data_IF_886747627570
#
_entry.id   IF_886747627570
#
_cell.length_a   1.000
_cell.length_b   1.000
_cell.length_c   1.000
_cell.angle_alpha   90.00
_cell.angle_beta   90.00
_cell.angle_gamma   90.00
#
_symmetry.space_group_name_H-M   'P 1'
#
loop_
_entity.id
_entity.type
_entity.pdbx_description
1 polymer ?
#
# COMPACT_ATOMS: atom_id res chain seq x y z
N UNK A 1 12.38 20.08 6.97
CA UNK A 1 10.74 20.02 7.43
C UNK A 1 10.81 18.38 7.25
N UNK A 2 10.82 17.64 7.96
CA UNK A 2 10.65 16.28 7.96
C UNK A 2 9.08 15.55 7.66
N UNK A 3 9.04 14.92 6.59
CA UNK A 3 8.28 14.13 5.60
C UNK A 3 7.22 13.99 6.04
N UNK A 4 7.16 13.64 7.70
CA UNK A 4 6.48 13.15 8.47
C UNK A 4 5.12 14.34 9.24
N UNK A 5 5.30 15.12 9.00
CA UNK A 5 4.24 16.29 9.02
C UNK A 5 3.64 16.50 7.91
N UNK A 6 4.04 16.24 6.76
CA UNK A 6 2.89 16.60 5.54
C UNK A 6 1.87 15.61 5.22
N UNK A 7 2.60 14.48 6.18
CA UNK A 7 1.29 13.18 5.87
C UNK A 7 -0.13 13.45 6.39
N UNK A 8 -0.58 13.15 5.90
CA UNK A 8 -2.24 13.44 5.98
C UNK A 8 -2.90 12.47 6.69
N UNK A 9 -2.42 10.59 6.64
CA UNK A 9 -2.48 9.76 7.07
C UNK A 9 -1.69 9.14 7.74
N UNK A 10 -1.60 8.38 9.40
CA UNK A 10 -0.87 7.49 9.38
C UNK A 10 -0.50 6.39 8.31
N UNK A 11 0.38 6.04 8.57
CA UNK A 11 1.16 4.79 7.95
C UNK A 11 1.50 3.42 8.81
N UNK A 12 1.21 2.23 8.17
CA UNK A 12 1.81 1.25 9.41
C UNK A 12 2.57 0.23 8.04
N UNK A 13 3.42 -0.43 8.36
CA UNK A 13 4.74 -1.14 7.54
C UNK A 13 3.99 -2.64 7.88
N UNK A 14 2.88 -2.82 7.32
CA UNK A 14 2.24 -3.73 7.31
C UNK A 14 2.30 -4.42 5.53
N UNK A 15 2.69 -5.40 5.06
CA UNK A 15 2.99 -6.25 3.85
C UNK A 15 1.62 -7.09 3.68
N UNK A 16 0.92 -5.99 3.01
CA UNK A 16 -0.56 -6.09 2.00
C UNK A 16 -0.81 -7.17 0.57
N UNK A 17 -0.79 -8.02 0.88
CA UNK A 17 -0.91 -8.29 -1.42
C UNK A 17 -1.46 -7.64 -1.66
N UNK A 18 -0.78 -6.97 -2.63
CA UNK A 18 -1.00 -5.90 -3.93
C UNK A 18 -0.95 -6.13 -4.77
N UNK A 19 -1.59 -6.01 -6.16
CA UNK A 19 -1.61 -6.26 -7.67
C UNK A 19 -2.11 -4.48 -7.96
N UNK A 20 -0.58 -4.15 -8.74
CA UNK A 20 -0.81 -3.25 -9.55
C UNK A 20 -0.94 -3.15 -11.19
N UNK A 21 -1.72 -2.86 -11.60
CA UNK A 21 -1.97 -3.17 -13.23
C UNK A 21 -1.58 -1.18 -13.75
N UNK A 22 -0.76 -1.57 -14.63
CA UNK A 22 -0.37 -0.64 -15.33
C UNK A 22 -0.70 -0.99 -17.15
N UNK A 23 -1.68 -0.76 -17.99
CA UNK A 23 -2.15 -0.76 -19.15
C UNK A 23 -2.26 -2.22 -19.14
N UNK A 24 -1.78 -2.90 -19.96
CA UNK A 24 -2.03 -4.74 -19.79
C UNK A 24 -1.17 -5.32 -19.01
N UNK A 25 0.15 -4.18 -18.30
CA UNK A 25 0.71 -5.16 -17.43
C UNK A 25 0.23 -5.15 -16.27
N UNK A 26 0.57 -6.51 -15.66
CA UNK A 26 -0.28 -6.74 -13.80
C UNK A 26 1.38 -7.00 -12.94
N UNK A 27 1.29 -6.63 -11.81
CA UNK A 27 2.59 -6.93 -11.06
C UNK A 27 2.06 -7.37 -9.77
N UNK A 28 2.54 -8.51 -9.27
CA UNK A 28 1.93 -8.97 -7.60
C UNK A 28 2.92 -8.52 -6.95
N UNK A 29 2.79 -7.91 -5.76
CA UNK A 29 3.67 -7.29 -5.19
C UNK A 29 3.05 -7.18 -3.28
N UNK A 30 4.18 -7.25 -2.58
CA UNK A 30 3.53 -6.69 -1.36
C UNK A 30 3.99 -5.05 -0.74
N UNK A 31 3.06 -5.13 -0.05
CA UNK A 31 3.28 -2.90 0.40
C UNK A 31 4.21 -3.23 1.47
N UNK A 32 4.83 -2.25 1.26
CA UNK A 32 5.84 -2.08 2.58
C UNK A 32 5.39 -1.00 3.64
N UNK A 33 4.47 -0.30 3.08
CA UNK A 33 3.47 0.57 4.48
C UNK A 33 2.50 0.92 3.01
N UNK A 34 1.11 1.01 4.10
CA UNK A 34 0.04 1.50 3.86
C UNK A 34 -0.63 2.23 4.64
N UNK A 35 -1.26 3.18 4.05
CA UNK A 35 -2.01 4.51 4.64
C UNK A 35 -3.54 4.56 3.32
N UNK A 36 -4.56 5.39 4.17
CA UNK A 36 -5.46 5.85 3.31
C UNK A 36 -5.04 6.84 2.17
N UNK A 37 -3.79 7.24 2.14
CA UNK A 37 -3.53 8.02 1.14
C UNK A 37 -3.01 7.35 -0.22
N UNK A 38 -1.85 6.19 0.12
CA UNK A 38 -1.13 5.38 -0.67
C UNK A 38 -0.60 4.42 0.08
N UNK A 39 0.10 3.93 -1.40
CA UNK A 39 0.92 2.91 -0.21
C UNK A 39 2.97 2.93 -0.86
N UNK A 40 3.32 2.06 -0.37
CA UNK A 40 5.19 1.62 -1.06
C UNK A 40 4.91 0.46 -0.98
N UNK A 41 5.61 0.07 -2.44
CA UNK A 41 5.63 -1.41 -3.07
C UNK A 41 6.49 -1.77 -3.43
N UNK A 42 7.29 -2.60 -4.17
CA UNK A 42 8.27 -2.87 -5.01
C UNK A 42 7.97 -3.52 -6.44
N UNK A 43 8.25 -2.79 -7.68
CA UNK A 43 7.52 -3.24 -8.62
C UNK A 43 8.85 -3.66 -9.32
N UNK A 44 8.54 -4.37 -10.41
CA UNK A 44 10.29 -5.31 -11.12
C UNK A 44 10.32 -4.00 -12.39
N UNK A 45 9.63 -3.19 -12.69
CA UNK A 45 9.85 -2.51 -14.05
C UNK A 45 10.07 -1.34 -13.74
N UNK A 46 10.44 0.24 -14.42
CA UNK A 46 10.41 1.44 -14.30
C UNK A 46 8.76 1.42 -14.92
N UNK A 47 8.49 2.76 -13.82
CA UNK A 47 7.19 3.40 -14.45
C UNK A 47 7.21 4.45 -14.19
N UNK A 48 7.18 5.55 -15.20
CA UNK A 48 7.19 7.22 -15.45
C UNK A 48 6.38 7.73 -14.27
N UNK A 49 6.88 9.15 -13.37
CA UNK A 49 6.14 9.40 -12.41
C UNK A 49 4.78 9.83 -13.41
N UNK A 50 3.97 10.33 -12.40
CA UNK A 50 1.99 10.31 -12.82
C UNK A 50 1.62 9.33 -13.46
N UNK A 51 2.45 7.98 -13.64
CA UNK A 51 1.70 7.24 -14.43
C UNK A 51 0.35 6.96 -13.71
N UNK A 52 -0.89 6.82 -14.21
CA UNK A 52 -2.09 6.25 -13.76
C UNK A 52 -1.75 4.91 -13.77
N UNK A 53 -2.23 4.14 -12.68
CA UNK A 53 -2.37 2.66 -12.43
C UNK A 53 -3.67 2.43 -11.14
N UNK A 54 -4.41 0.87 -11.70
CA UNK A 54 -5.11 0.56 -10.62
C UNK A 54 -4.20 -0.22 -9.99
N UNK A 55 -4.87 -0.01 -8.55
CA UNK A 55 -4.09 -0.88 -7.55
C UNK A 55 -5.36 -1.92 -6.58
N UNK A 56 -5.09 -3.42 -6.26
CA UNK A 56 -6.25 -3.68 -5.93
C UNK A 56 -5.11 -4.60 -4.30
N UNK A 57 -5.90 -3.82 -3.15
CA UNK A 57 -5.46 -4.79 -2.13
C UNK A 57 -5.62 -5.90 -1.41
N UNK A 58 -5.51 -6.66 -0.97
CA UNK A 58 -6.39 -8.10 -0.38
C UNK A 58 -5.95 -7.62 1.27
N UNK A 59 -6.92 -6.98 1.81
CA UNK A 59 -6.52 -6.68 3.52
C UNK A 59 -6.54 -8.16 4.26
N UNK A 60 -5.79 -8.24 5.15
CA UNK A 60 -6.16 -9.76 5.86
C UNK A 60 -7.39 -9.73 6.53
N UNK A 61 -7.72 -11.34 6.46
CA UNK A 61 -9.24 -11.38 6.70
C UNK A 61 -9.75 -11.43 8.56
N UNK A 62 -8.31 -11.08 9.14
CA UNK A 62 -8.73 -11.16 10.69
C UNK A 62 -7.23 -10.34 11.39
N UNK A 63 -7.27 -9.25 12.42
CA UNK A 63 -5.96 -8.67 13.20
C UNK A 63 -6.07 -9.73 14.60
N UNK A 64 -5.26 -10.41 14.39
CA UNK A 64 -5.89 -10.66 16.03
C UNK A 64 -6.67 -11.90 15.91
N UNK A 65 -7.39 -12.43 16.73
CA UNK A 65 -8.47 -13.65 17.16
C UNK A 65 -9.69 -13.80 16.61
N UNK A 66 -10.15 -12.46 15.81
CA UNK A 66 -11.61 -12.07 15.47
C UNK A 66 -10.71 -12.59 13.99
N UNK A 67 -11.90 -13.59 13.30
CA UNK A 67 -11.73 -13.71 11.89
C UNK A 67 -13.09 -12.99 11.05
N UNK A 68 -12.58 -12.39 10.09
CA UNK A 68 -13.52 -11.55 9.23
C UNK A 68 -13.56 -11.92 7.66
N UNK A 69 -14.21 -11.86 7.00
CA UNK A 69 -14.57 -12.14 5.57
C UNK A 69 -13.27 -11.06 4.79
N UNK A 70 -12.38 -11.86 3.90
CA UNK A 70 -11.15 -11.53 3.30
C UNK A 70 -11.71 -10.14 2.47
N UNK A 71 -11.32 -9.01 2.89
CA UNK A 71 -11.73 -7.91 2.08
C UNK A 71 -10.52 -7.40 0.74
N UNK A 72 -11.54 -7.31 -0.61
CA UNK A 72 -10.55 -6.32 -0.86
C UNK A 72 -10.56 -5.03 -1.80
N UNK A 73 -9.87 -4.15 -1.59
CA UNK A 73 -9.57 -2.25 -2.02
C UNK A 73 -9.09 -2.81 -3.55
N UNK A 74 -9.80 -1.54 -4.54
CA UNK A 74 -9.95 -1.77 -6.21
C UNK A 74 -9.84 0.27 -5.79
N UNK A 75 -8.96 0.21 -6.24
CA UNK A 75 -8.82 1.81 -6.46
C UNK A 75 -7.41 2.21 -7.62
N UNK A 76 -7.58 4.00 -7.64
CA UNK A 76 -6.63 4.37 -9.38
C UNK A 76 -5.60 5.14 -8.08
N UNK A 77 -4.70 5.07 -8.52
CA UNK A 77 -3.35 5.75 -8.39
C UNK A 77 -2.32 6.33 -9.32
N UNK A 78 -1.72 7.11 -8.63
CA UNK A 78 -0.55 7.57 -9.17
C UNK A 78 1.17 7.40 -9.07
N UNK A 79 1.71 7.16 -9.95
CA UNK A 79 3.15 7.09 -9.43
C UNK A 79 3.64 8.65 -9.20
N UNK A 80 4.23 8.33 -7.50
CA UNK A 80 4.71 10.05 -7.22
C UNK A 80 6.17 9.97 -7.95
N UNK A 81 6.86 8.45 -7.47
CA UNK A 81 8.49 8.63 -7.01
C UNK A 81 8.71 7.11 -7.12
N UNK A 82 10.29 6.28 -7.53
CA UNK A 82 10.16 5.59 -8.31
C UNK A 82 11.91 5.66 -7.71
N UNK A 83 12.02 4.42 -6.51
CA UNK A 83 13.42 4.75 -6.53
C UNK A 83 14.30 3.08 -6.89
N UNK A 84 15.11 3.28 -7.63
CA UNK A 84 15.40 1.80 -8.01
C UNK A 84 16.49 1.04 -6.70
N UNK A 85 16.40 -0.02 -6.55
CA UNK A 85 16.98 -1.03 -5.31
C UNK A 85 18.06 -1.77 -5.80
N UNK A 86 19.16 -1.77 -4.90
CA UNK A 86 20.86 -2.08 -5.25
C UNK A 86 20.46 -3.77 -5.17
N UNK A 87 19.68 -4.51 -5.94
CA UNK A 87 19.19 -5.79 -6.24
C UNK A 87 20.14 -6.80 -7.11
N UNK A 88 20.85 -7.69 -6.54
CA UNK A 88 22.13 -8.15 -7.29
C UNK A 88 20.99 -9.06 -8.76
N UNK A 89 20.25 -9.63 -8.69
CA UNK A 89 19.46 -10.28 -9.37
C UNK A 89 19.03 -10.14 -10.15
N UNK A 90 17.90 -9.04 -10.44
CA UNK A 90 16.88 -8.18 -11.14
C UNK A 90 16.50 -6.79 -10.94
N UNK A 91 15.96 -5.90 -11.38
CA UNK A 91 15.84 -5.10 -11.47
C UNK A 91 14.28 -4.74 -10.13
N UNK A 92 14.57 -3.92 -8.92
CA UNK A 92 13.70 -3.38 -8.47
C UNK A 92 13.53 -1.97 -7.85
N UNK A 93 12.01 -1.65 -7.64
CA UNK A 93 11.72 -0.46 -8.23
C UNK A 93 10.79 0.03 -6.70
N UNK A 94 11.17 0.98 -5.32
CA UNK A 94 10.67 0.90 -4.66
C UNK A 94 9.75 2.35 -4.94
N UNK A 95 8.42 1.84 -5.03
CA UNK A 95 7.22 2.51 -5.94
C UNK A 95 6.29 3.44 -4.77
N UNK A 96 6.44 4.75 -4.92
CA UNK A 96 5.41 5.29 -4.13
C UNK A 96 4.67 5.77 -4.82
N UNK A 97 3.13 5.33 -4.20
CA UNK A 97 1.79 5.58 -5.17
C UNK A 97 0.95 6.78 -4.12
N UNK A 98 0.23 6.96 -4.76
CA UNK A 98 -0.48 7.96 -4.14
C UNK A 98 -2.16 7.69 -4.57
N UNK A 99 -3.20 6.93 -3.64
CA UNK A 99 -4.24 6.99 -4.27
C UNK A 99 -5.31 8.35 -4.56
N UNK A 100 -5.89 8.22 -6.06
CA UNK A 100 -6.49 9.63 -6.25
C UNK A 100 -7.35 9.21 -6.48
N UNK A 101 -8.39 7.74 -6.58
CA UNK A 101 -9.68 7.61 -6.28
C UNK A 101 -10.19 6.77 -5.47
N UNK A 102 -10.65 6.79 -4.67
CA UNK A 102 -10.53 5.65 -3.71
C UNK A 102 -11.93 5.78 -3.27
N UNK A 103 -12.49 5.07 -2.68
CA UNK A 103 -14.67 5.18 -2.61
C UNK A 103 -14.33 5.27 -0.96
N UNK A 104 -15.26 6.11 -0.87
CA UNK A 104 -15.32 6.45 0.94
C UNK A 104 -15.75 4.67 2.10
N UNK A 105 -16.12 4.19 1.60
CA UNK A 105 -16.07 2.66 2.00
C UNK A 105 -14.99 1.75 1.78
N UNK A 106 -14.26 2.15 0.84
CA UNK A 106 -12.63 1.46 0.92
C UNK A 106 -11.85 2.49 1.83
N UNK A 107 -11.83 3.42 2.09
CA UNK A 107 -10.89 4.63 2.67
C UNK A 107 -11.19 4.17 4.11
N UNK A 108 -13.02 3.70 4.31
CA UNK A 108 -12.84 3.28 5.83
C UNK A 108 -12.36 1.93 5.92
N UNK A 109 -12.31 0.98 4.85
CA UNK A 109 -11.98 -0.49 5.16
C UNK A 109 -10.54 -0.14 5.61
N UNK A 110 -8.94 0.26 4.67
CA UNK A 110 -7.90 0.57 4.74
C UNK A 110 -7.91 1.31 6.07
N UNK A 111 -8.45 2.52 6.62
CA UNK A 111 -8.51 3.02 7.82
C UNK A 111 -8.72 2.06 9.14
N UNK A 112 -9.64 1.60 8.87
CA UNK A 112 -10.04 0.60 10.39
C UNK A 112 -8.41 -0.88 10.44
N UNK A 113 -8.15 -0.88 9.09
CA UNK A 113 -7.17 -1.89 8.83
C UNK A 113 -5.52 -1.25 9.59
N UNK A 114 -5.50 0.17 9.51
CA UNK A 114 -4.38 0.56 9.65
C UNK A 114 -4.41 0.98 11.25
N UNK A 115 -5.58 1.49 11.89
CA UNK A 115 -5.99 1.18 13.19
C UNK A 115 -5.67 -0.28 13.35
N UNK A 116 -5.97 -0.98 13.45
CA UNK A 116 -6.22 -2.39 14.30
C UNK A 116 -4.82 -2.99 13.94
N UNK A 117 -3.54 -2.42 13.12
CA UNK A 117 -2.08 -2.35 13.03
C UNK A 117 -1.67 -1.90 14.32
N UNK A 118 -2.51 -0.59 14.20
CA UNK A 118 -1.40 0.28 15.21
C UNK A 118 -1.52 -0.58 16.58
N UNK A 119 -2.59 -0.54 16.92
CA UNK A 119 -2.93 -1.38 18.16
C UNK A 119 -2.31 -2.32 18.45
N UNK A 120 -2.53 -3.60 17.19
CA UNK A 120 -1.61 -4.80 17.83
C UNK A 120 -0.12 -4.59 17.59
N UNK A 121 0.66 -3.52 16.88
CA UNK A 121 2.18 -3.47 17.12
C UNK A 121 2.39 -2.86 18.32
N UNK A 122 0.96 -1.98 19.19
CA UNK A 122 1.54 -1.43 20.37
C UNK A 122 1.47 -2.61 21.52
N UNK A 123 0.56 -3.55 21.68
CA UNK A 123 0.45 -4.35 22.45
C UNK A 123 1.43 -5.54 22.47
N UNK A 124 2.33 -5.43 21.46
CA UNK A 124 3.35 -6.51 20.93
C UNK A 124 4.76 -5.76 21.76
N UNK A 125 4.73 -4.30 22.04
CA UNK A 125 5.65 -3.83 22.24
C UNK A 125 5.72 -4.01 24.52
N UNK A 126 4.39 -3.90 24.59
CA UNK A 126 4.23 -4.54 25.74
C UNK A 126 4.70 -5.67 26.51
#
# INVERSE_FOLDING_TARGET
>A
MPFSERRKYPRVPEAVTCQVSVGVERFQTLTQNLSCGGTLCSLSEEVAPMTKLEVVLDLPASLGAVRVPRQSVRCVGVVIRQDRLPLEDRPSYLTAIYFTDLKPEDRRRIGEFVLQSMFSHDRRRS
#
